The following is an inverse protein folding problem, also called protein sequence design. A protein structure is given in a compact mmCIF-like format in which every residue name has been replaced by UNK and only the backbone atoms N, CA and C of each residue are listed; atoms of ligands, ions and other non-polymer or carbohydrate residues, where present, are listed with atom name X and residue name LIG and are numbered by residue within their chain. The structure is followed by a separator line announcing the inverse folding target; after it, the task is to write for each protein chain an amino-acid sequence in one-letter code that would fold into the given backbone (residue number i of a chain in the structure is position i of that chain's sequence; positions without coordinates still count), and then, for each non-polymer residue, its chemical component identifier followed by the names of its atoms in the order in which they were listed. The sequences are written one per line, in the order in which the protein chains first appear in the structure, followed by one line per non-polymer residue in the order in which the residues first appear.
data_IF_551152811179
#
_entry.id   IF_551152811179
#
_cell.length_a   1.000
_cell.length_b   1.000
_cell.length_c   1.000
_cell.angle_alpha   90.00
_cell.angle_beta   90.00
_cell.angle_gamma   90.00
#
_symmetry.space_group_name_H-M   'P 1'
#
loop_
_entity.id
_entity.type
_entity.pdbx_description
1 polymer ?
#
# COMPACT_ATOMS: atom_id res chain seq x y z
N UNK A 1 38.97 5.25 26.59
CA UNK A 1 38.29 4.60 25.41
C UNK A 1 37.27 3.60 25.62
N UNK A 2 37.40 2.62 26.70
CA UNK A 2 36.15 1.78 27.24
C UNK A 2 35.06 2.59 26.70
N UNK A 3 33.93 4.11 27.14
CA UNK A 3 33.08 4.48 27.38
C UNK A 3 32.92 4.95 25.78
N UNK A 4 33.83 5.20 24.81
CA UNK A 4 33.32 5.51 23.67
C UNK A 4 32.90 4.07 22.88
N UNK A 5 33.53 2.91 23.02
CA UNK A 5 32.91 2.03 22.55
C UNK A 5 31.58 1.63 23.14
N UNK A 6 31.14 2.05 24.17
CA UNK A 6 30.24 1.53 24.60
C UNK A 6 28.68 2.93 24.44
N UNK A 7 29.44 4.39 23.69
CA UNK A 7 28.46 5.30 22.87
C UNK A 7 28.47 4.40 21.41
N UNK A 8 28.97 4.49 20.82
CA UNK A 8 29.42 3.56 19.42
C UNK A 8 28.06 2.52 19.33
N UNK A 9 28.33 1.03 20.94
CA UNK A 9 27.33 0.16 20.71
C UNK A 9 25.82 0.40 20.36
N UNK A 10 25.96 1.66 21.48
CA UNK A 10 24.29 1.91 21.52
C UNK A 10 23.68 2.86 20.99
N UNK A 11 24.39 3.42 19.57
CA UNK A 11 24.15 4.15 18.45
C UNK A 11 23.73 3.27 17.71
N UNK A 12 24.65 2.05 17.89
CA UNK A 12 24.49 0.83 16.82
C UNK A 12 23.00 0.67 17.23
N UNK A 13 22.65 -0.03 18.20
CA UNK A 13 21.90 -0.94 18.46
C UNK A 13 20.42 -0.02 18.75
N UNK A 14 20.31 1.49 18.37
CA UNK A 14 18.96 2.57 18.33
C UNK A 14 18.99 2.14 16.48
N UNK A 15 19.81 2.14 15.62
CA UNK A 15 19.65 2.34 13.87
C UNK A 15 18.78 1.21 13.44
N UNK A 16 19.06 -0.37 14.06
CA UNK A 16 18.79 -1.41 14.19
C UNK A 16 17.33 -1.81 14.16
N UNK A 17 15.98 -1.02 15.00
CA UNK A 17 14.80 -1.13 15.20
C UNK A 17 14.09 -0.38 14.19
N UNK A 18 14.65 0.21 13.30
CA UNK A 18 13.59 0.67 12.32
C UNK A 18 13.01 -0.45 11.32
N UNK A 19 12.36 -1.65 11.75
CA UNK A 19 11.73 -2.07 10.54
C UNK A 19 10.64 -1.64 9.84
N UNK A 20 10.92 -1.36 8.45
CA UNK A 20 10.14 -1.06 7.61
C UNK A 20 8.81 -2.29 7.07
N UNK A 21 7.68 -2.36 7.97
CA UNK A 21 6.55 -3.30 7.81
C UNK A 21 6.55 -3.20 6.76
N UNK A 22 6.36 -4.18 5.79
CA UNK A 22 5.74 -4.26 4.98
C UNK A 22 4.05 -4.09 4.68
N UNK A 23 3.29 -3.01 4.71
CA UNK A 23 2.03 -2.58 4.60
C UNK A 23 1.35 -3.97 3.52
N UNK A 24 0.71 -4.49 3.38
CA UNK A 24 -0.21 -4.77 2.22
C UNK A 24 -1.54 -4.27 2.38
N UNK A 25 -2.19 -3.88 1.51
CA UNK A 25 -3.30 -3.07 0.84
C UNK A 25 -4.32 -4.53 0.08
N UNK A 26 -5.26 -4.79 0.65
CA UNK A 26 -6.20 -5.38 -0.44
C UNK A 26 -7.27 -4.37 -0.72
N UNK A 27 -7.60 -4.24 -1.77
CA UNK A 27 -8.78 -3.46 -2.38
C UNK A 27 -9.48 -4.57 -3.05
N UNK A 28 -10.86 -4.60 -3.16
CA UNK A 28 -11.88 -5.34 -3.75
C UNK A 28 -13.29 -5.06 -3.90
N UNK A 29 -13.87 -5.16 -4.67
CA UNK A 29 -15.28 -4.22 -5.50
C UNK A 29 -16.19 -4.59 -6.23
N UNK A 30 -16.59 -3.96 -6.66
CA UNK A 30 -17.50 -4.48 -8.03
C UNK A 30 -17.85 -3.14 -8.77
N UNK A 31 -18.10 -3.37 -10.06
CA UNK A 31 -18.26 -1.91 -10.73
C UNK A 31 -19.51 -2.87 -11.51
N UNK A 32 -20.67 -1.79 -11.50
CA UNK A 32 -21.49 -1.90 -12.52
C UNK A 32 -21.53 -0.63 -13.46
N UNK A 33 -22.49 -1.11 -14.44
CA UNK A 33 -22.68 -0.16 -15.63
C UNK A 33 -23.27 1.46 -15.62
N UNK A 34 -24.40 0.90 -14.79
CA UNK A 34 -25.49 2.05 -14.50
C UNK A 34 -26.49 1.53 -13.55
N UNK A 35 -27.24 3.06 -13.57
CA UNK A 35 -28.86 2.61 -12.32
C UNK A 35 -29.13 1.09 -12.14
N UNK A 36 -29.21 0.46 -13.47
CA UNK A 36 -29.71 -0.70 -13.55
C UNK A 36 -29.21 -1.88 -12.76
N UNK A 37 -28.07 -1.97 -12.71
CA UNK A 37 -27.59 -2.67 -11.17
C UNK A 37 -26.79 -3.76 -12.40
N UNK A 38 -26.75 -4.09 -13.33
CA UNK A 38 -26.04 -4.57 -14.52
C UNK A 38 -24.57 -4.75 -14.17
N UNK A 39 -23.81 -5.64 -13.94
CA UNK A 39 -22.23 -5.49 -13.79
C UNK A 39 -21.80 -5.65 -15.01
N UNK A 40 -20.46 -4.30 -14.85
CA UNK A 40 -19.56 -4.35 -15.57
C UNK A 40 -18.17 -5.30 -16.34
N UNK A 41 -18.59 -6.29 -16.89
CA UNK A 41 -17.49 -6.87 -17.55
C UNK A 41 -16.24 -6.45 -17.86
N UNK A 42 -15.30 -7.43 -17.73
CA UNK A 42 -13.86 -7.25 -18.52
C UNK A 42 -13.83 -5.21 -19.05
N UNK A 43 -14.14 -4.57 -17.47
CA UNK A 43 -13.40 -3.70 -17.63
C UNK A 43 -12.46 -3.30 -17.16
N UNK A 44 -11.17 -2.15 -17.45
CA UNK A 44 -10.19 -2.27 -17.16
C UNK A 44 -10.31 -0.63 -15.82
N UNK A 45 -9.87 -1.11 -14.81
CA UNK A 45 -9.83 -0.26 -13.91
C UNK A 45 -8.16 0.48 -13.19
N UNK A 46 -8.39 1.32 -13.61
CA UNK A 46 -7.11 2.40 -12.83
C UNK A 46 -7.43 2.93 -11.89
N UNK A 47 -6.63 2.77 -10.45
CA UNK A 47 -7.02 3.80 -9.51
C UNK A 47 -5.66 4.17 -9.26
N UNK A 48 -5.96 5.57 -8.27
CA UNK A 48 -4.76 5.97 -7.59
C UNK A 48 -4.90 6.01 -6.10
N UNK A 49 -3.71 5.20 -5.22
CA UNK A 49 -4.06 5.45 -3.90
C UNK A 49 -3.10 6.53 -3.37
N UNK A 50 -3.67 7.80 -2.58
CA UNK A 50 -2.39 8.51 -2.06
C UNK A 50 -2.94 8.16 -0.71
N UNK A 51 -1.40 7.96 -0.20
CA UNK A 51 -1.17 7.35 1.24
C UNK A 51 -0.61 8.36 1.73
N UNK A 52 -1.07 9.16 3.05
CA UNK A 52 -0.48 9.88 3.87
C UNK A 52 0.45 9.35 4.63
N UNK A 53 1.35 8.87 4.40
CA UNK A 53 2.34 8.28 5.40
C UNK A 53 3.06 9.69 6.64
N UNK A 54 3.53 9.26 7.69
CA UNK A 54 4.11 11.13 8.79
C UNK A 54 5.35 11.11 8.28
N UNK A 55 6.07 10.83 7.33
CA UNK A 55 7.30 11.09 6.58
C UNK A 55 6.93 11.80 5.32
N UNK A 56 6.58 10.48 4.28
CA UNK A 56 6.28 10.37 2.72
C UNK A 56 5.12 11.00 2.82
N UNK A 57 4.49 11.31 0.98
CA UNK A 57 3.79 11.14 0.38
C UNK A 57 3.69 10.33 -0.42
N UNK A 58 2.83 9.06 -0.61
CA UNK A 58 2.82 8.25 -1.89
C UNK A 58 2.05 7.99 -2.80
N UNK A 59 1.86 7.87 -3.95
CA UNK A 59 1.01 8.06 -4.76
C UNK A 59 1.60 6.82 -5.33
N UNK A 60 -0.03 5.39 -4.88
CA UNK A 60 0.44 4.03 -5.59
C UNK A 60 -0.74 4.05 -6.75
N UNK A 61 -0.02 3.54 -8.05
CA UNK A 61 -1.18 3.09 -9.20
C UNK A 61 -1.33 1.48 -9.30
N UNK A 62 -2.51 1.50 -8.92
CA UNK A 62 -3.38 -0.03 -9.11
C UNK A 62 -4.00 -0.39 -10.69
N UNK A 63 -4.21 -1.39 -11.17
CA UNK A 63 -4.33 -1.71 -12.22
C UNK A 63 -5.42 -2.95 -12.03
N UNK A 64 -7.09 -3.06 -12.25
CA UNK A 64 -7.35 -4.27 -12.28
C UNK A 64 -8.30 -4.36 -13.69
N UNK A 65 -8.55 -5.70 -13.81
CA UNK A 65 -9.80 -5.98 -15.02
C UNK A 65 -10.93 -6.77 -14.41
N UNK A 66 -12.02 -6.25 -14.42
CA UNK A 66 -13.14 -6.69 -13.78
C UNK A 66 -13.53 -8.08 -14.32
N UNK A 67 -14.16 -9.51 -13.40
CA UNK A 67 -14.71 -10.16 -13.95
C UNK A 67 -16.06 -10.17 -15.09
N UNK A 68 -16.57 -11.62 -14.68
CA UNK A 68 -17.71 -11.56 -15.39
C UNK A 68 -19.16 -11.26 -14.62
N UNK A 69 -18.75 -10.81 -13.37
CA UNK A 69 -19.77 -10.26 -12.34
C UNK A 69 -19.57 -8.92 -11.97
N UNK A 70 -18.51 -7.91 -12.87
CA UNK A 70 -18.10 -7.21 -12.64
C UNK A 70 -17.05 -7.13 -11.08
N UNK A 71 -16.64 -7.78 -10.56
CA UNK A 71 -15.46 -8.09 -9.45
C UNK A 71 -14.09 -7.79 -9.86
N UNK A 72 -13.60 -7.09 -8.91
CA UNK A 72 -11.77 -6.80 -8.88
C UNK A 72 -11.67 -6.91 -7.73
#
# INVERSE_FOLDING_TARGET
MKNLIFILAAILLSITSCKKDDKEFVITGQIIKDCSGEPLANFNIEGWLDCDEPFSKCTEVFAATTDANGNF
#
